data_IF_677560057845
#
_entry.id   IF_677560057845
#
_cell.length_a   1.000
_cell.length_b   1.000
_cell.length_c   1.000
_cell.angle_alpha   90.00
_cell.angle_beta   90.00
_cell.angle_gamma   90.00
#
_symmetry.space_group_name_H-M   'P 1'
#
loop_
_entity.id
_entity.type
_entity.pdbx_description
1 polymer ?
#
# COMPACT_ATOMS: atom_id res chain seq x y z
N UNK A 1 -55.50 47.97 -30.64
CA UNK A 1 -55.94 46.09 -30.54
C UNK A 1 -54.65 45.80 -31.09
N UNK A 2 -54.09 46.13 -31.85
CA UNK A 2 -52.19 45.73 -32.47
C UNK A 2 -51.32 45.95 -32.04
N UNK A 3 -51.15 46.75 -30.73
CA UNK A 3 -50.11 47.13 -30.13
C UNK A 3 -49.91 46.15 -28.97
N UNK A 4 -51.00 45.29 -28.38
CA UNK A 4 -51.23 44.37 -27.12
C UNK A 4 -50.37 43.19 -28.12
N UNK A 5 -50.82 42.90 -29.25
CA UNK A 5 -50.26 41.27 -29.44
C UNK A 5 -48.80 41.55 -30.21
N UNK A 6 -47.98 42.78 -30.62
CA UNK A 6 -46.78 42.54 -30.69
C UNK A 6 -45.69 42.49 -29.19
N UNK A 7 -46.37 43.22 -28.49
CA UNK A 7 -45.80 43.03 -27.02
C UNK A 7 -45.78 41.78 -26.18
N UNK A 8 -47.05 40.36 -26.40
CA UNK A 8 -46.88 39.49 -26.01
C UNK A 8 -45.79 38.24 -26.74
N UNK A 9 -45.71 39.04 -28.01
CA UNK A 9 -44.83 37.83 -28.93
C UNK A 9 -43.07 38.43 -28.49
N UNK A 10 -42.95 39.62 -28.33
CA UNK A 10 -41.28 39.82 -27.67
C UNK A 10 -41.02 39.43 -26.43
N UNK A 11 -41.97 38.98 -25.31
CA UNK A 11 -42.06 38.47 -23.93
C UNK A 11 -41.81 36.80 -24.13
N UNK A 12 -42.54 36.51 -25.48
CA UNK A 12 -42.35 35.16 -25.96
C UNK A 12 -40.89 34.46 -26.31
N UNK A 13 -40.53 35.49 -27.17
CA UNK A 13 -39.16 35.26 -27.56
C UNK A 13 -38.18 35.59 -26.78
N UNK A 14 -38.10 36.43 -25.33
CA UNK A 14 -37.00 36.72 -24.42
C UNK A 14 -37.19 35.81 -23.51
N UNK A 15 -38.40 35.24 -23.33
CA UNK A 15 -38.34 33.82 -22.42
C UNK A 15 -37.64 32.70 -23.37
N UNK A 16 -37.91 32.43 -24.51
CA UNK A 16 -37.19 31.17 -25.07
C UNK A 16 -35.83 31.45 -25.56
N UNK A 17 -35.32 33.10 -25.52
CA UNK A 17 -33.83 33.06 -25.51
C UNK A 17 -33.25 32.83 -23.80
N UNK A 18 -33.63 32.98 -22.75
CA UNK A 18 -33.62 32.92 -21.49
C UNK A 18 -33.06 31.57 -21.65
N UNK A 19 -34.07 30.73 -21.78
CA UNK A 19 -34.21 29.40 -21.27
C UNK A 19 -33.03 28.28 -22.23
N UNK A 20 -32.94 28.95 -23.67
CA UNK A 20 -31.75 28.32 -24.32
C UNK A 20 -30.44 28.52 -23.66
N UNK A 21 -30.29 30.21 -23.34
CA UNK A 21 -28.96 30.38 -22.35
C UNK A 21 -28.90 29.51 -21.21
N UNK A 22 -29.42 28.55 -20.59
CA UNK A 22 -29.67 28.30 -19.49
C UNK A 22 -29.57 26.77 -19.67
N UNK A 23 -29.85 26.54 -20.74
CA UNK A 23 -29.95 25.17 -21.24
C UNK A 23 -27.99 25.29 -21.52
N UNK A 24 -27.68 26.07 -22.82
CA UNK A 24 -26.03 25.91 -22.67
C UNK A 24 -25.53 25.94 -21.67
N UNK A 25 -25.54 27.05 -20.76
CA UNK A 25 -24.39 27.00 -19.65
C UNK A 25 -24.68 25.59 -18.32
N UNK A 26 -25.86 24.87 -18.75
CA UNK A 26 -25.71 23.39 -17.72
C UNK A 26 -24.66 22.48 -18.85
N UNK A 27 -24.73 22.81 -20.20
CA UNK A 27 -23.91 21.41 -20.62
C UNK A 27 -22.23 22.34 -20.81
N UNK A 28 -22.24 23.53 -20.16
CA UNK A 28 -20.83 23.75 -20.22
C UNK A 28 -19.94 22.91 -18.60
N UNK A 29 -20.94 22.30 -17.80
CA UNK A 29 -21.05 21.62 -16.72
C UNK A 29 -20.05 19.95 -17.19
N UNK A 30 -19.79 19.72 -18.25
CA UNK A 30 -19.29 18.09 -18.49
C UNK A 30 -17.95 18.33 -19.44
N UNK A 31 -16.76 19.20 -18.68
CA UNK A 31 -15.57 18.99 -18.91
C UNK A 31 -15.56 17.94 -17.99
N UNK A 32 -14.98 16.89 -18.69
CA UNK A 32 -14.53 15.27 -18.14
C UNK A 32 -13.22 16.40 -17.94
N UNK A 33 -13.12 16.83 -16.45
CA UNK A 33 -11.69 16.36 -15.42
C UNK A 33 -10.84 15.08 -16.28
N UNK A 34 -10.36 14.97 -17.25
CA UNK A 34 -9.59 13.71 -17.27
C UNK A 34 -9.11 13.69 -16.11
N UNK A 35 -8.92 13.21 -14.90
CA UNK A 35 -8.37 12.90 -13.63
C UNK A 35 -7.12 11.94 -14.22
N UNK A 36 -5.97 12.41 -15.01
CA UNK A 36 -4.84 11.62 -15.21
C UNK A 36 -4.75 11.29 -13.65
N UNK A 37 -4.97 10.15 -13.63
CA UNK A 37 -4.88 9.16 -12.71
C UNK A 37 -3.39 9.04 -12.83
N UNK A 38 -2.59 8.92 -11.58
CA UNK A 38 -0.96 8.77 -11.49
C UNK A 38 -1.23 7.31 -12.36
N UNK A 39 0.44 6.76 -13.33
CA UNK A 39 0.44 5.95 -13.45
C UNK A 39 0.36 4.74 -11.84
N UNK A 40 -0.55 3.41 -12.46
CA UNK A 40 -0.41 2.48 -11.50
C UNK A 40 0.97 2.11 -10.53
N UNK A 41 0.87 2.84 -9.23
CA UNK A 41 2.26 2.00 -8.57
C UNK A 41 2.62 0.51 -9.07
N UNK A 42 4.02 1.19 -9.37
CA UNK A 42 4.90 -0.70 -9.94
C UNK A 42 4.08 -0.96 -8.81
N UNK A 43 3.41 -2.07 -8.83
CA UNK A 43 3.62 -3.25 -7.86
C UNK A 43 4.92 -4.00 -7.69
N UNK A 44 5.10 -3.83 -6.73
CA UNK A 44 7.29 -3.84 -6.37
C UNK A 44 7.73 -5.63 -6.48
N UNK A 45 6.59 -6.47 -6.66
CA UNK A 45 6.70 -7.94 -7.27
C UNK A 45 7.71 -7.79 -8.54
N UNK A 46 7.72 -6.94 -9.14
CA UNK A 46 8.64 -6.49 -10.84
C UNK A 46 10.43 -7.32 -10.39
N UNK A 47 10.47 -6.45 -9.10
CA UNK A 47 11.83 -6.56 -9.02
C UNK A 47 12.70 -7.90 -8.40
N UNK A 48 12.00 -8.46 -7.65
CA UNK A 48 12.63 -9.70 -7.36
C UNK A 48 12.56 -11.14 -8.33
N UNK A 49 13.91 -11.30 -8.26
CA UNK A 49 14.30 -12.72 -9.03
C UNK A 49 14.35 -14.01 -7.95
N UNK A 50 13.53 -15.23 -8.49
CA UNK A 50 13.59 -16.48 -8.48
C UNK A 50 14.83 -16.97 -8.11
N UNK A 51 15.51 -17.70 -7.10
CA UNK A 51 16.98 -18.24 -7.00
C UNK A 51 16.35 -19.32 -5.90
N UNK A 52 17.51 -20.13 -6.20
CA UNK A 52 17.47 -21.92 -5.98
C UNK A 52 18.95 -21.52 -4.62
N UNK A 53 18.64 -21.97 -3.46
CA UNK A 53 19.42 -22.18 -2.42
C UNK A 53 20.58 -22.89 -2.08
N UNK A 54 20.57 -24.03 -3.10
CA UNK A 54 21.43 -24.92 -2.48
C UNK A 54 22.48 -24.78 -2.92
N UNK A 55 23.31 -24.04 -4.15
CA UNK A 55 24.50 -24.01 -4.07
C UNK A 55 25.11 -22.97 -3.47
N UNK A 56 24.30 -22.34 -2.64
CA UNK A 56 24.49 -20.66 -2.28
C UNK A 56 25.32 -20.66 -0.89
N UNK A 57 26.50 -20.31 -0.48
CA UNK A 57 26.66 -19.87 0.66
C UNK A 57 26.73 -18.73 1.08
N UNK A 58 25.45 -18.96 2.58
CA UNK A 58 25.09 -18.10 3.15
C UNK A 58 26.51 -17.93 4.34
N UNK A 59 26.30 -16.40 4.14
CA UNK A 59 27.46 -15.64 5.32
C UNK A 59 26.67 -14.59 5.91
N UNK A 60 25.50 -14.20 5.85
CA UNK A 60 24.66 -13.30 6.58
C UNK A 60 23.35 -13.43 6.06
N UNK A 61 22.20 -13.46 7.47
CA UNK A 61 21.16 -13.62 7.46
C UNK A 61 20.16 -12.84 8.67
N UNK A 62 18.99 -13.13 8.82
CA UNK A 62 17.71 -12.62 9.79
C UNK A 62 16.72 -13.10 9.13
N UNK A 63 15.81 -13.84 10.64
CA UNK A 63 14.49 -13.46 11.10
C UNK A 63 13.98 -12.45 11.46
N UNK A 64 13.35 -11.48 10.91
CA UNK A 64 12.50 -10.28 11.30
C UNK A 64 11.51 -10.58 11.56
N UNK A 65 10.91 -9.89 13.17
CA UNK A 65 9.43 -9.64 13.29
C UNK A 65 8.61 -8.42 12.92
N UNK A 66 7.82 -8.29 12.47
CA UNK A 66 7.26 -7.23 12.16
C UNK A 66 5.59 -7.06 12.53
N UNK A 67 5.68 -6.31 13.55
CA UNK A 67 4.66 -6.55 13.98
C UNK A 67 3.16 -5.19 13.11
N UNK A 68 2.04 -5.81 12.93
CA UNK A 68 1.39 -4.99 12.31
C UNK A 68 0.13 -5.54 12.93
N UNK A 69 -0.90 -4.04 12.09
CA UNK A 69 -2.96 -4.47 12.64
C UNK A 69 -3.40 -4.24 11.46
N UNK A 70 -4.62 -5.09 11.54
CA UNK A 70 -5.67 -5.06 10.54
C UNK A 70 -6.33 -3.88 10.67
N UNK A 71 -6.72 -3.48 11.90
CA UNK A 71 -7.41 -2.85 12.29
C UNK A 71 -7.17 -2.28 14.03
N UNK A 72 -7.33 -0.85 14.08
CA UNK A 72 -7.63 -0.48 15.58
C UNK A 72 -8.83 0.03 16.47
N UNK A 73 -8.54 -0.23 17.45
CA UNK A 73 -10.37 0.76 18.27
C UNK A 73 -10.36 1.95 17.81
N UNK A 74 -11.32 2.24 17.42
CA UNK A 74 -12.09 3.63 17.71
C UNK A 74 -12.51 4.17 18.48
N UNK A 75 -12.85 5.48 18.95
CA UNK A 75 -13.32 6.40 20.03
C UNK A 75 -12.99 5.40 21.39
N UNK A 76 -14.01 5.32 22.38
CA UNK A 76 -13.72 4.53 24.08
C UNK A 76 -14.55 3.54 23.89
N UNK A 77 -14.45 2.43 22.91
CA UNK A 77 -14.88 1.24 22.54
C UNK A 77 -14.30 0.66 21.97
N UNK A 78 -14.39 -0.95 22.53
CA UNK A 78 -13.73 -2.30 21.54
C UNK A 78 -14.98 -2.53 20.47
N UNK A 79 -16.13 -2.33 20.28
CA UNK A 79 -16.80 -2.42 19.09
C UNK A 79 -16.99 -1.07 18.46
N UNK A 80 -16.03 -0.52 18.09
CA UNK A 80 -15.52 0.24 17.09
C UNK A 80 -14.21 0.25 16.30
N UNK A 81 -13.85 -0.08 15.01
CA UNK A 81 -12.36 -0.48 14.54
C UNK A 81 -12.74 0.49 13.44
N UNK A 82 -11.35 0.98 13.30
CA UNK A 82 -10.80 1.53 11.50
C UNK A 82 -9.90 0.28 11.28
N UNK A 83 -10.27 0.24 10.20
CA UNK A 83 -9.59 -0.65 9.31
C UNK A 83 -8.21 -0.46 8.74
N UNK A 84 -7.38 -1.11 8.26
CA UNK A 84 -5.62 -0.47 8.01
C UNK A 84 -5.62 -1.49 6.82
N UNK A 85 -5.41 -0.63 5.81
CA UNK A 85 -4.10 -1.53 4.89
C UNK A 85 -2.94 -1.41 5.16
N UNK A 86 -2.36 -2.37 4.77
CA UNK A 86 -0.92 -2.65 5.77
C UNK A 86 0.20 -2.94 3.90
N UNK A 87 1.22 -1.98 3.86
CA UNK A 87 2.24 -2.29 3.37
C UNK A 87 3.51 -3.02 4.04
N UNK A 88 3.99 -4.08 3.78
CA UNK A 88 5.54 -4.64 4.16
C UNK A 88 6.28 -4.10 3.28
N UNK A 89 7.35 -3.12 3.74
CA UNK A 89 8.62 -3.23 3.10
C UNK A 89 9.96 -3.21 3.15
N UNK A 90 10.10 -4.06 2.65
CA UNK A 90 12.07 -4.76 2.41
C UNK A 90 12.65 -3.54 1.24
N UNK A 91 13.63 -3.21 2.31
CA UNK A 91 14.87 -2.37 1.48
C UNK A 91 15.87 -3.18 1.67
N UNK A 92 16.48 -3.33 0.41
CA UNK A 92 17.89 -3.86 0.52
C UNK A 92 18.93 -2.23 0.47
N UNK A 93 19.66 -2.45 1.69
CA UNK A 93 20.42 -1.21 2.33
C UNK A 93 21.71 -1.19 1.50
N UNK A 94 22.44 -2.55 1.02
CA UNK A 94 24.11 -2.65 0.78
C UNK A 94 24.15 -1.89 -0.92
N UNK A 95 24.99 -0.87 -0.92
CA UNK A 95 25.37 -0.54 -1.82
C UNK A 95 25.90 -1.33 -3.48
N UNK A 96 26.07 -2.59 -3.06
CA UNK A 96 26.90 -3.45 -3.67
C UNK A 96 26.15 -4.73 -3.98
N UNK A 97 25.68 -5.30 -3.13
CA UNK A 97 25.08 -6.91 -2.76
C UNK A 97 23.86 -7.01 -2.68
N UNK A 98 22.93 -7.96 -3.55
CA UNK A 98 21.86 -8.62 -3.52
C UNK A 98 21.90 -8.89 -1.95
N UNK A 99 20.82 -9.46 -1.65
CA UNK A 99 19.68 -10.09 -0.41
C UNK A 99 19.24 -11.20 -0.88
N UNK A 100 18.49 -12.38 -0.68
CA UNK A 100 17.37 -13.09 -0.96
C UNK A 100 16.56 -13.38 0.46
N UNK A 101 15.07 -13.05 0.14
CA UNK A 101 14.05 -12.83 0.64
C UNK A 101 13.85 -14.59 0.18
N UNK A 102 13.98 -15.10 1.41
CA UNK A 102 13.73 -16.89 1.58
C UNK A 102 12.32 -17.01 2.33
N UNK A 103 11.37 -16.08 3.30
CA UNK A 103 10.17 -16.48 3.66
C UNK A 103 9.41 -15.10 4.22
N UNK A 104 8.07 -14.91 4.33
CA UNK A 104 6.97 -14.16 4.29
C UNK A 104 6.18 -14.51 4.52
N UNK A 105 5.84 -14.56 6.07
CA UNK A 105 5.05 -15.38 6.69
C UNK A 105 3.85 -14.40 7.37
N UNK A 106 2.71 -14.25 7.07
CA UNK A 106 1.91 -13.27 7.77
C UNK A 106 0.87 -14.35 9.15
N UNK A 107 0.91 -13.69 9.84
CA UNK A 107 0.07 -14.27 11.10
C UNK A 107 -0.89 -13.56 11.63
N UNK A 108 -1.78 -14.05 12.55
CA UNK A 108 -2.68 -13.70 13.22
C UNK A 108 -2.46 -13.22 14.47
N UNK A 109 -3.25 -13.22 15.12
CA UNK A 109 -3.13 -12.44 16.72
C UNK A 109 -3.10 -14.00 17.83
N UNK A 110 -3.33 -14.83 17.33
CA UNK A 110 -3.05 -16.22 17.89
C UNK A 110 -1.94 -16.69 17.57
N UNK A 111 -1.04 -16.55 16.45
CA UNK A 111 -0.38 -16.92 16.08
C UNK A 111 -0.29 -18.13 15.16
N UNK A 112 -1.67 -18.15 14.48
CA UNK A 112 -1.54 -18.93 13.66
C UNK A 112 -1.36 -18.54 12.38
N UNK A 113 -0.44 -19.35 11.69
CA UNK A 113 -0.32 -18.77 10.19
C UNK A 113 -1.42 -18.37 8.88
N UNK A 114 -1.65 -17.56 8.53
CA UNK A 114 -2.58 -17.17 7.68
C UNK A 114 -2.15 -17.29 6.14
N UNK A 115 -1.25 -16.46 6.00
CA UNK A 115 -0.55 -16.54 4.27
C UNK A 115 1.07 -16.69 4.07
N UNK A 116 1.26 -17.91 3.19
CA UNK A 116 2.59 -17.16 2.65
C UNK A 116 2.57 -16.19 1.59
N UNK A 117 3.54 -15.43 2.21
CA UNK A 117 3.54 -14.24 0.57
C UNK A 117 4.17 -14.40 -0.10
N UNK A 118 5.57 -15.40 -0.07
CA UNK A 118 6.44 -15.69 -1.26
C UNK A 118 6.99 -17.34 -0.81
N UNK A 119 6.13 -17.63 -2.62
CA UNK A 119 6.04 -18.97 -2.88
C UNK A 119 7.56 -19.22 -3.20
N UNK A 120 8.45 -18.78 -3.68
CA UNK A 120 10.28 -19.36 -3.61
C UNK A 120 11.26 -18.25 -3.05
N UNK A 121 12.01 -18.90 -2.86
CA UNK A 121 12.88 -17.55 -2.78
C UNK A 121 13.40 -16.53 -3.74
N UNK A 122 13.78 -15.58 -3.19
CA UNK A 122 13.88 -14.44 -4.34
C UNK A 122 14.77 -13.76 -4.14
N UNK A 123 15.70 -13.12 -4.51
CA UNK A 123 16.88 -11.59 -5.12
C UNK A 123 16.20 -10.52 -5.10
N UNK A 124 16.70 -9.72 -4.46
CA UNK A 124 16.73 -8.32 -4.24
C UNK A 124 17.69 -7.90 -3.95
N UNK A 125 17.89 -6.90 -5.64
CA UNK A 125 19.29 -6.65 -5.89
C UNK A 125 19.74 -5.08 -5.01
N UNK A 126 20.72 -5.06 -4.95
CA UNK A 126 21.60 -3.89 -4.12
C UNK A 126 20.79 -2.13 -4.35
N UNK A 127 20.36 -1.58 -3.23
CA UNK A 127 19.08 -0.26 -3.33
C UNK A 127 18.15 -0.83 -3.84
N UNK A 128 17.66 -1.98 -4.36
CA UNK A 128 16.11 -2.28 -4.63
C UNK A 128 15.44 -2.21 -2.92
N UNK A 129 14.10 -2.68 -3.87
CA UNK A 129 13.22 -2.41 -2.56
C UNK A 129 11.75 -3.49 -3.08
N UNK A 130 11.20 -3.83 -2.02
CA UNK A 130 10.26 -5.06 -2.52
C UNK A 130 9.34 -4.42 -1.65
N UNK A 131 7.80 -4.95 -1.71
CA UNK A 131 6.74 -4.40 -1.20
C UNK A 131 5.71 -5.35 -1.16
N UNK A 132 4.57 -5.98 -0.24
CA UNK A 132 3.77 -6.39 0.08
C UNK A 132 2.56 -6.17 0.56
N UNK A 133 1.03 -5.60 0.10
CA UNK A 133 0.44 -5.46 0.51
C UNK A 133 -0.77 -6.38 0.83
N UNK A 134 -1.19 -5.70 1.87
CA UNK A 134 -2.82 -6.79 2.43
C UNK A 134 -3.34 -5.32 2.56
N UNK A 135 -4.81 -5.93 2.01
CA UNK A 135 -6.25 -4.34 1.58
C UNK A 135 -6.48 -4.72 3.20
N UNK A 136 -7.05 -3.05 3.40
CA UNK A 136 -8.25 -2.74 4.65
C UNK A 136 -9.34 -4.01 4.68
N UNK A 137 -9.44 -4.73 3.97
CA UNK A 137 -10.68 -5.78 3.86
C UNK A 137 -10.36 -7.14 4.90
N UNK A 138 -8.75 -7.03 4.34
CA UNK A 138 -7.73 -8.64 5.01
C UNK A 138 -8.19 -8.32 6.84
N UNK A 139 -8.83 -8.93 7.30
CA UNK A 139 -8.88 -8.47 9.17
C UNK A 139 -9.37 -9.16 9.36
N UNK A 140 -8.02 -10.78 9.13
CA UNK A 140 -8.17 -12.30 9.66
C UNK A 140 -7.07 -11.79 10.75
N UNK A 141 -6.37 -11.23 10.64
CA UNK A 141 -4.88 -10.96 11.34
C UNK A 141 -4.96 -10.66 12.51
N UNK A 142 -6.22 -9.52 12.89
CA UNK A 142 -6.60 -8.74 14.37
C UNK A 142 -5.47 -7.50 14.46
N UNK A 143 -5.40 -7.56 15.53
CA UNK A 143 -4.49 -6.10 16.40
C UNK A 143 -3.11 -6.76 16.69
N UNK A 144 -3.21 -8.06 16.70
CA UNK A 144 -2.13 -8.84 17.04
C UNK A 144 -1.33 -9.28 15.98
N UNK A 145 -1.90 -9.04 14.62
CA UNK A 145 -1.03 -9.51 13.53
C UNK A 145 0.31 -9.10 13.24
N UNK A 146 0.98 -10.20 12.85
CA UNK A 146 2.38 -9.52 12.38
C UNK A 146 3.41 -10.34 10.94
N UNK A 147 3.94 -10.09 10.52
CA UNK A 147 5.02 -10.65 9.28
C UNK A 147 6.37 -11.27 10.15
N UNK A 148 6.59 -12.28 9.33
CA UNK A 148 8.28 -13.39 9.58
C UNK A 148 8.58 -12.78 8.34
N UNK A 149 9.69 -12.35 8.88
CA UNK A 149 10.40 -12.15 7.30
C UNK A 149 11.73 -12.97 7.89
N UNK A 150 12.24 -13.66 6.39
CA UNK A 150 13.47 -14.46 6.21
C UNK A 150 14.31 -13.64 5.20
N UNK A 151 15.50 -13.31 5.42
CA UNK A 151 16.73 -13.20 4.58
C UNK A 151 17.81 -14.11 4.43
N UNK A 152 18.52 -13.98 3.98
CA UNK A 152 19.87 -14.24 3.32
C UNK A 152 20.54 -13.61 2.04
N UNK A 153 22.16 -14.11 2.80
CA UNK A 153 23.26 -13.37 2.06
C UNK A 153 24.54 -14.14 1.56
N UNK A 154 25.07 -13.95 0.02
CA UNK A 154 26.39 -14.61 0.42
C UNK A 154 27.56 -13.70 0.70
N UNK A 155 27.30 -12.87 1.39
CA UNK A 155 28.06 -11.40 1.40
C UNK A 155 27.86 -11.06 3.03
N UNK A 156 29.07 -10.42 2.92
CA UNK A 156 28.77 -9.83 4.57
C UNK A 156 28.57 -8.19 4.02
N UNK A 157 27.05 -7.94 4.53
CA UNK A 157 26.21 -6.87 3.99
C UNK A 157 25.69 -5.59 5.05
N UNK A 158 25.31 -4.28 4.74
CA UNK A 158 24.95 -3.58 5.79
C UNK A 158 22.98 -4.36 5.70
N UNK A 159 22.93 -4.35 7.13
CA UNK A 159 20.86 -4.93 7.21
C UNK A 159 20.14 -4.47 6.27
N UNK A 160 19.07 -4.86 5.81
CA UNK A 160 17.92 -4.24 5.12
C UNK A 160 17.11 -3.76 6.02
N UNK A 161 16.60 -2.69 5.75
CA UNK A 161 15.51 -1.96 6.42
C UNK A 161 14.19 -2.93 5.98
N UNK A 162 13.61 -3.79 7.19
CA UNK A 162 12.03 -4.05 6.95
C UNK A 162 11.25 -3.21 8.10
N UNK A 163 10.30 -2.66 7.23
CA UNK A 163 9.09 -2.62 7.93
C UNK A 163 7.86 -1.99 7.56
N UNK A 164 6.78 -2.30 8.16
CA UNK A 164 5.39 -2.01 7.98
C UNK A 164 4.22 -0.52 7.82
N UNK A 165 4.04 -0.30 6.87
CA UNK A 165 3.42 1.28 6.93
C UNK A 165 1.75 0.29 7.23
N UNK A 166 0.99 1.07 7.92
CA UNK A 166 -0.49 0.87 7.97
C UNK A 166 -0.79 2.50 7.31
N UNK A 167 -2.42 1.96 6.73
CA UNK A 167 -2.69 3.42 6.34
C UNK A 167 -4.67 3.00 6.08
N UNK A 168 -5.30 4.31 6.50
CA UNK A 168 -6.34 4.67 6.78
C UNK A 168 -7.27 5.63 6.35
N UNK A 169 -8.12 6.15 5.23
CA UNK A 169 -8.91 6.97 4.78
C UNK A 169 -10.48 7.22 5.22
N UNK A 170 -10.20 6.21 6.30
CA UNK A 170 -11.94 6.31 6.76
C UNK A 170 -12.72 7.13 7.17
N UNK A 171 -13.96 7.92 6.90
CA UNK A 171 -14.35 8.97 7.62
C UNK A 171 -14.11 10.34 7.32
N UNK A 172 -13.34 10.52 6.06
CA UNK A 172 -12.43 11.41 5.79
C UNK A 172 -11.48 11.92 6.57
N UNK A 173 -10.79 11.36 7.61
CA UNK A 173 -9.68 11.54 8.29
C UNK A 173 -8.46 10.42 7.82
N UNK A 174 -7.46 11.63 7.26
CA UNK A 174 -5.77 10.19 7.33
C UNK A 174 -5.58 9.76 8.39
N UNK A 175 -5.42 8.53 8.44
CA UNK A 175 -4.29 8.04 9.68
C UNK A 175 -3.13 7.03 8.62
N UNK A 176 -2.10 7.31 9.31
CA UNK A 176 -1.26 6.67 8.76
C UNK A 176 0.05 6.82 9.57
N UNK A 177 0.57 5.33 10.16
CA UNK A 177 1.97 5.03 10.99
C UNK A 177 2.52 3.92 10.71
N UNK A 178 4.00 3.92 11.12
CA UNK A 178 5.16 3.06 10.67
C UNK A 178 5.35 1.69 12.23
N UNK A 179 5.74 0.99 11.46
CA UNK A 179 5.90 -0.25 12.14
C UNK A 179 7.67 -0.81 12.10
N UNK A 180 8.62 -0.40 12.67
CA UNK A 180 9.49 -1.22 12.18
C UNK A 180 9.59 -2.56 12.69
N UNK A 181 10.54 -3.03 11.84
CA UNK A 181 11.21 -4.94 12.57
C UNK A 181 11.57 -5.02 13.36
N UNK A 182 11.66 -6.21 13.91
CA UNK A 182 13.05 -6.35 15.48
C UNK A 182 13.38 -7.89 14.79
N UNK A 183 14.57 -7.61 14.78
CA UNK A 183 15.31 -8.89 14.71
C UNK A 183 15.29 -9.64 15.92
N UNK A 184 14.92 -11.34 15.55
CA UNK A 184 14.95 -12.24 16.30
C UNK A 184 16.00 -12.96 16.26
N UNK A 185 16.54 -13.30 15.16
CA UNK A 185 17.60 -14.17 14.86
C UNK A 185 18.77 -13.73 13.73
N UNK A 186 20.18 -13.88 14.04
CA UNK A 186 21.08 -13.73 12.96
C UNK A 186 21.63 -15.04 12.67
N UNK A 187 21.73 -15.13 11.21
CA UNK A 187 22.52 -16.39 10.06
C UNK A 187 23.91 -15.46 9.94
N UNK A 188 24.98 -16.19 10.36
CA UNK A 188 26.26 -15.95 10.16
C UNK A 188 27.17 -15.23 11.10
N UNK A 189 27.73 -14.36 11.28
CA UNK A 189 28.92 -13.14 11.90
C UNK A 189 27.61 -12.45 11.97
N UNK A 190 27.13 -11.29 12.83
CA UNK A 190 27.33 -10.21 12.97
C UNK A 190 28.22 -9.15 12.66
N UNK A 191 27.72 -8.79 11.58
CA UNK A 191 28.18 -7.49 10.82
C UNK A 191 28.62 -6.20 12.00
N UNK A 192 29.54 -5.63 11.96
CA UNK A 192 30.00 -5.15 13.28
C UNK A 192 29.24 -3.21 12.82
N UNK A 193 28.80 -2.57 13.77
CA UNK A 193 27.96 -1.55 13.53
C UNK A 193 29.32 -0.82 12.65
#
# INVERSE_FOLDING_TARGET
VLQKTAMRGLNHWIKLSLILIFIVSLAACTLDAQTTQPPAPHLGKSTLKQVTLESKKILAGQTIYVPVYSYIYHYDTQNQVINLATTLSIRNTDLKHPIIITKIDYYDTSGKLIKNLLENPSELSSMASADYFLSRNEVSGGLGANFLVEWVAEHSIFEPVVEAVMVSTESGRGLSFVSPGKVLKHIGAKTPA
#
